data_IF_403431794105
#
_entry.id   IF_403431794105
#
_cell.length_a   1.000
_cell.length_b   1.000
_cell.length_c   1.000
_cell.angle_alpha   90.00
_cell.angle_beta   90.00
_cell.angle_gamma   90.00
#
_symmetry.space_group_name_H-M   'P 1'
#
loop_
_entity.id
_entity.type
_entity.pdbx_description
1 polymer ?
#
# COMPACT_ATOMS: atom_id res chain seq x y z
N UNK A 1 3.39 -13.34 38.61
CA UNK A 1 3.30 -13.95 37.83
C UNK A 1 3.59 -13.79 36.17
N UNK A 2 4.97 -14.14 35.65
CA UNK A 2 5.39 -13.39 34.21
C UNK A 2 4.00 -13.09 33.54
N UNK A 3 3.89 -12.20 32.57
CA UNK A 3 4.70 -12.04 31.63
C UNK A 3 4.86 -10.42 30.82
N UNK A 4 6.35 -10.05 30.88
CA UNK A 4 6.46 -8.93 29.62
C UNK A 4 6.98 -9.42 28.72
N UNK A 5 6.39 -8.61 27.80
CA UNK A 5 6.38 -8.40 26.24
C UNK A 5 6.85 -6.92 25.66
N UNK A 6 8.18 -6.61 26.23
CA UNK A 6 9.31 -5.62 25.56
C UNK A 6 8.36 -4.45 24.77
N UNK A 7 8.54 -3.52 25.53
CA UNK A 7 9.18 -2.35 25.29
C UNK A 7 10.60 -2.56 24.00
N UNK A 8 9.93 -2.29 22.70
CA UNK A 8 11.23 -1.81 22.00
C UNK A 8 10.95 -0.38 21.19
N UNK A 9 11.20 0.59 21.85
CA UNK A 9 11.79 1.90 21.55
C UNK A 9 13.28 1.47 20.52
N UNK A 10 12.75 1.91 19.72
CA UNK A 10 14.07 1.60 17.81
C UNK A 10 14.86 2.68 18.39
N UNK A 11 15.99 2.48 19.27
CA UNK A 11 17.40 3.41 19.67
C UNK A 11 18.02 3.26 17.80
N UNK A 12 18.16 4.53 17.72
CA UNK A 12 19.55 5.01 16.30
C UNK A 12 20.33 3.93 16.80
N UNK A 13 21.06 2.74 15.67
CA UNK A 13 22.15 2.71 15.57
C UNK A 13 22.23 2.24 14.35
N UNK A 14 23.17 2.59 13.31
CA UNK A 14 24.11 2.19 12.18
C UNK A 14 22.82 1.20 10.98
N UNK A 15 21.75 1.41 10.75
CA UNK A 15 21.20 0.37 10.40
C UNK A 15 20.68 0.94 8.89
N UNK A 16 21.41 0.27 7.72
CA UNK A 16 21.29 -0.24 6.41
C UNK A 16 19.73 -0.50 6.23
N UNK A 17 19.47 -0.03 5.48
CA UNK A 17 17.55 -0.84 5.08
C UNK A 17 18.50 -1.81 3.86
N UNK A 18 17.67 -2.44 3.99
CA UNK A 18 18.20 -4.02 2.60
C UNK A 18 16.93 -4.45 1.96
N UNK A 19 16.98 -4.46 0.66
CA UNK A 19 16.38 -5.10 -0.09
C UNK A 19 15.26 -6.56 0.41
N UNK A 20 14.03 -6.69 0.04
CA UNK A 20 13.29 -7.25 1.09
C UNK A 20 13.30 -7.19 2.18
N UNK A 21 13.76 -6.48 3.12
CA UNK A 21 12.91 -5.76 4.60
C UNK A 21 11.96 -4.94 4.34
N UNK A 22 11.10 -5.78 5.86
CA UNK A 22 10.10 -5.05 6.37
C UNK A 22 9.46 -4.23 6.71
N UNK A 23 8.66 -3.07 6.93
CA UNK A 23 8.69 -2.05 7.55
C UNK A 23 7.95 -1.52 7.66
N UNK A 24 7.31 -1.86 9.37
CA UNK A 24 6.25 -1.35 9.98
C UNK A 24 6.28 -0.14 10.35
N UNK A 25 5.08 0.90 10.06
CA UNK A 25 5.46 2.58 10.27
C UNK A 25 4.22 2.56 10.89
N UNK A 26 4.12 2.86 11.88
CA UNK A 26 3.20 3.83 13.16
C UNK A 26 2.64 4.79 12.38
N UNK A 27 3.53 5.75 11.88
CA UNK A 27 2.86 7.02 11.04
C UNK A 27 1.86 6.99 10.27
N UNK A 28 1.97 6.38 8.95
CA UNK A 28 1.37 5.87 8.17
C UNK A 28 0.13 4.78 7.76
N UNK A 29 0.10 4.15 9.20
CA UNK A 29 -0.13 2.87 9.68
C UNK A 29 -0.31 1.99 8.54
N UNK A 30 0.91 1.91 8.16
CA UNK A 30 1.16 0.35 7.02
C UNK A 30 2.64 -0.10 7.24
N UNK A 31 2.08 -1.54 6.54
CA UNK A 31 3.63 -2.13 6.17
C UNK A 31 3.47 -2.23 5.23
N UNK A 32 4.98 -2.25 5.11
CA UNK A 32 6.01 -2.39 3.77
C UNK A 32 7.12 -2.78 3.03
N UNK A 33 7.55 -3.21 2.24
CA UNK A 33 8.18 -4.31 1.98
C UNK A 33 9.25 -2.99 0.75
N UNK A 34 10.35 -3.59 1.31
CA UNK A 34 11.85 -2.79 -0.11
C UNK A 34 11.88 -3.49 -1.00
N UNK A 35 12.00 -2.66 -1.74
CA UNK A 35 11.63 -3.12 -2.92
C UNK A 35 13.12 -3.14 -4.23
N UNK A 36 13.67 -1.79 -4.38
CA UNK A 36 14.53 -1.23 -4.85
C UNK A 36 15.16 -0.06 -4.01
N UNK A 37 16.54 -0.17 -3.81
CA UNK A 37 17.77 0.60 -3.28
C UNK A 37 18.34 1.46 -4.22
N UNK A 38 18.80 2.65 -4.22
CA UNK A 38 19.43 3.68 -4.98
C UNK A 38 20.67 3.88 -3.72
N UNK A 39 21.92 3.22 -4.36
CA UNK A 39 22.84 4.10 -3.44
C UNK A 39 23.94 5.28 -4.39
N UNK A 40 24.03 5.59 -3.31
CA UNK A 40 25.77 6.74 -3.73
C UNK A 40 26.70 7.03 -2.82
N UNK A 41 27.86 5.94 -3.87
CA UNK A 41 28.87 4.93 -2.62
C UNK A 41 28.10 3.92 -1.21
N UNK A 42 28.31 4.10 -0.54
CA UNK A 42 27.65 3.28 0.64
C UNK A 42 26.34 3.65 1.17
N UNK A 43 25.91 5.23 0.66
CA UNK A 43 24.56 5.98 1.58
C UNK A 43 23.65 5.57 0.47
N UNK A 44 23.10 4.77 1.02
CA UNK A 44 21.29 4.84 0.45
C UNK A 44 20.72 6.16 0.18
N UNK A 45 20.31 6.79 -0.96
CA UNK A 45 19.35 8.08 -1.56
C UNK A 45 18.16 8.14 -1.48
N UNK A 46 17.94 6.60 -1.82
CA UNK A 46 15.95 6.86 -2.02
C UNK A 46 16.09 5.16 -2.07
N UNK A 47 14.40 4.82 -2.76
CA UNK A 47 14.21 3.24 -3.16
C UNK A 47 12.96 3.25 -3.72
N UNK A 48 12.30 2.52 -3.50
CA UNK A 48 10.82 1.69 -3.86
C UNK A 48 10.43 0.83 -3.06
N UNK A 49 9.35 1.17 -2.21
CA UNK A 49 8.35 0.03 -1.68
C UNK A 49 7.54 -0.29 -2.06
N UNK A 50 7.16 -1.47 -1.76
CA UNK A 50 5.46 -2.15 -1.95
C UNK A 50 5.11 -2.19 -0.40
N UNK A 51 3.41 -1.58 -1.07
CA UNK A 51 2.52 -1.35 0.28
C UNK A 51 1.92 -3.12 0.14
N UNK A 52 2.18 -3.59 2.06
CA UNK A 52 1.69 -4.81 2.06
C UNK A 52 0.51 -4.48 2.52
N UNK A 53 -0.34 -3.81 3.78
CA UNK A 53 -0.95 -3.81 3.96
C UNK A 53 -1.34 -3.09 4.69
N UNK A 54 -2.43 -2.57 5.91
CA UNK A 54 -2.52 -1.68 6.78
C UNK A 54 -1.61 -2.28 8.30
N UNK A 55 -1.14 -1.41 9.10
CA UNK A 55 -1.51 -1.94 10.63
C UNK A 55 -2.35 -2.64 11.31
N UNK A 56 -3.38 -2.19 11.26
CA UNK A 56 -4.73 -2.42 11.57
C UNK A 56 -5.34 -2.87 10.97
N UNK A 57 -5.55 -4.46 10.44
CA UNK A 57 -6.83 -4.84 9.44
C UNK A 57 -7.82 -4.86 9.89
N UNK A 58 -8.58 -3.98 10.90
CA UNK A 58 -9.72 -3.52 11.35
C UNK A 58 -10.10 -2.13 11.14
N UNK A 59 -9.42 -1.49 10.59
CA UNK A 59 -9.44 0.12 10.10
C UNK A 59 -10.75 0.19 9.48
N UNK A 60 -11.08 1.39 9.26
CA UNK A 60 -12.38 1.99 8.45
C UNK A 60 -11.83 3.01 7.35
N UNK A 61 -10.27 3.15 7.15
CA UNK A 61 -10.10 4.17 6.22
C UNK A 61 -8.72 3.92 6.07
N UNK A 62 -8.16 3.54 4.87
CA UNK A 62 -6.61 3.80 4.43
C UNK A 62 -6.10 4.32 3.53
N UNK A 63 -5.04 4.85 3.52
CA UNK A 63 -4.24 5.55 2.86
C UNK A 63 -3.15 4.85 2.18
N UNK A 64 -2.89 4.50 1.08
CA UNK A 64 -1.34 4.59 -0.13
C UNK A 64 -0.61 5.56 0.07
N UNK A 65 0.00 5.49 0.69
CA UNK A 65 0.56 6.98 0.39
C UNK A 65 1.54 7.26 -1.11
N UNK A 66 1.70 8.41 -1.38
CA UNK A 66 2.64 8.15 -2.64
C UNK A 66 3.99 8.20 -2.21
N UNK A 67 4.60 8.13 -0.81
CA UNK A 67 6.05 7.61 -0.54
C UNK A 67 5.89 7.68 0.99
N UNK A 68 6.96 6.88 1.55
CA UNK A 68 7.09 6.60 3.39
C UNK A 68 8.63 7.51 3.42
N UNK A 69 8.63 8.08 3.75
CA UNK A 69 10.04 8.88 4.52
C UNK A 69 10.26 7.87 5.74
N UNK A 70 11.64 7.59 5.79
CA UNK A 70 12.04 7.15 6.88
C UNK A 70 13.43 7.85 6.91
N UNK A 71 13.53 7.99 7.88
CA UNK A 71 14.91 9.20 8.21
C UNK A 71 14.73 10.67 6.87
N UNK A 72 15.99 10.59 6.88
CA UNK A 72 16.30 11.38 6.02
C UNK A 72 16.22 10.48 4.24
N UNK A 73 15.33 9.60 4.00
CA UNK A 73 15.33 8.53 2.89
C UNK A 73 14.32 9.00 2.35
N UNK A 74 13.72 8.71 1.23
CA UNK A 74 12.58 8.55 0.49
C UNK A 74 12.36 7.67 -0.42
N UNK A 75 11.64 6.66 -0.13
CA UNK A 75 10.86 5.62 -1.04
C UNK A 75 9.84 5.85 -1.54
N UNK A 76 9.66 5.49 -2.64
CA UNK A 76 8.18 5.62 -4.00
C UNK A 76 7.49 4.20 -3.21
N UNK A 77 6.24 4.67 -3.18
CA UNK A 77 5.30 3.57 -3.28
C UNK A 77 4.67 2.80 -4.63
N UNK A 78 5.28 1.69 -5.00
CA UNK A 78 5.13 1.57 -6.32
C UNK A 78 4.28 0.78 -6.51
N UNK A 79 3.66 -0.03 -5.43
CA UNK A 79 2.71 -1.40 -5.84
C UNK A 79 1.96 -1.29 -4.45
N UNK A 80 0.97 -1.88 -4.81
CA UNK A 80 0.04 -2.39 -3.74
C UNK A 80 0.31 -4.46 -3.83
N UNK A 81 0.84 -4.91 -3.07
CA UNK A 81 0.61 -6.41 -2.31
C UNK A 81 -0.25 -6.96 -2.85
N UNK A 82 -0.37 -8.19 -3.19
CA UNK A 82 -1.09 -9.46 -3.01
C UNK A 82 -1.72 -9.52 -1.95
N UNK A 83 -3.15 -9.73 -2.09
CA UNK A 83 -4.13 -9.88 -0.52
C UNK A 83 -3.93 -8.37 0.26
N UNK A 84 -3.54 -7.27 0.03
CA UNK A 84 -2.98 -6.34 1.08
C UNK A 84 -4.09 -5.98 2.06
N UNK A 85 -5.50 -6.37 1.47
CA UNK A 85 -6.24 -5.81 2.11
C UNK A 85 -7.43 -6.65 2.35
N UNK A 86 -7.24 -7.87 2.01
CA UNK A 86 -7.95 -9.15 1.95
C UNK A 86 -8.69 -9.45 2.83
N UNK A 87 -10.28 -9.29 2.66
CA UNK A 87 -11.06 -9.69 3.50
C UNK A 87 -10.57 -8.72 4.85
N UNK A 88 -10.38 -7.22 4.40
CA UNK A 88 -10.86 -5.95 5.24
C UNK A 88 -12.38 -5.52 5.45
N UNK A 89 -12.76 -6.50 6.32
CA UNK A 89 -14.52 -6.33 6.39
C UNK A 89 -14.49 -4.73 6.60
N UNK A 90 -14.16 -4.23 7.69
CA UNK A 90 -14.26 -2.77 8.19
C UNK A 90 -14.08 -1.74 7.38
N UNK A 91 -13.10 -1.74 6.21
CA UNK A 91 -12.72 -0.84 5.50
C UNK A 91 -13.82 -0.66 4.76
N UNK A 92 -14.24 0.97 4.49
CA UNK A 92 -14.80 2.27 4.26
C UNK A 92 -14.42 2.78 2.96
N UNK A 93 -12.80 3.17 3.24
CA UNK A 93 -12.49 4.00 2.11
C UNK A 93 -10.77 3.61 2.19
N UNK A 94 -10.38 3.92 1.10
CA UNK A 94 -9.33 3.98 0.42
C UNK A 94 -8.61 5.53 -0.26
N UNK A 95 -7.57 5.21 -0.22
CA UNK A 95 -7.17 6.34 -1.19
C UNK A 95 -5.94 5.90 -1.81
N UNK A 96 -5.78 5.78 -2.62
CA UNK A 96 -4.43 4.83 -3.94
C UNK A 96 -3.48 5.85 -4.51
N UNK A 97 -2.12 6.35 -3.50
CA UNK A 97 -1.06 7.60 -3.98
C UNK A 97 -0.67 8.04 -5.69
N UNK A 98 -0.34 8.35 -5.83
CA UNK A 98 0.14 9.08 -7.40
C UNK A 98 1.14 8.27 -7.90
N UNK A 99 2.05 7.92 -6.75
CA UNK A 99 3.10 6.29 -7.23
C UNK A 99 2.73 5.34 -7.95
N UNK A 100 1.86 5.07 -7.77
CA UNK A 100 1.58 3.41 -7.62
C UNK A 100 1.05 3.14 -9.10
N UNK A 101 1.87 2.10 -9.46
CA UNK A 101 2.00 1.24 -10.37
C UNK A 101 1.51 -0.15 -11.35
N UNK A 102 1.03 -0.51 -9.69
CA UNK A 102 0.43 -1.84 -9.76
C UNK A 102 -0.09 -2.41 -8.34
N UNK A 103 -1.37 -3.07 -9.07
CA UNK A 103 -2.21 -3.54 -8.09
C UNK A 103 -2.22 -4.99 -7.42
N UNK A 104 -1.63 -5.65 -6.46
CA UNK A 104 -1.88 -6.69 -6.37
C UNK A 104 -3.18 -7.67 -7.04
N UNK A 105 -2.62 -9.31 -6.87
CA UNK A 105 -4.10 -10.06 -7.51
C UNK A 105 -4.73 -10.51 -5.57
N UNK A 106 -6.36 -9.96 -5.57
CA UNK A 106 -7.25 -10.28 -4.32
C UNK A 106 -6.64 -9.00 -3.97
N UNK A 107 -5.97 -7.75 -4.02
CA UNK A 107 -5.29 -6.63 -2.92
C UNK A 107 -6.58 -5.93 -2.44
N UNK A 108 -7.94 -5.90 -2.64
CA UNK A 108 -8.89 -5.72 -1.96
C UNK A 108 -10.27 -6.94 -2.22
N UNK A 109 -10.03 -8.01 -2.03
CA UNK A 109 -10.20 -8.96 -2.44
C UNK A 109 -11.31 -9.37 -1.08
N UNK A 110 -13.03 -9.39 -1.24
CA UNK A 110 -13.73 -10.01 0.19
C UNK A 110 -13.83 -8.54 1.16
N UNK A 111 -13.26 -6.81 0.76
CA UNK A 111 -13.70 -5.90 0.81
C UNK A 111 -15.22 -5.60 1.23
N UNK A 112 -15.93 -6.13 1.87
CA UNK A 112 -17.56 -5.85 1.49
C UNK A 112 -18.27 -4.94 1.94
N UNK A 113 -17.42 -4.09 2.89
CA UNK A 113 -18.03 -3.05 3.31
C UNK A 113 -17.44 -1.58 2.53
N UNK A 114 -16.36 -1.44 1.66
CA UNK A 114 -15.78 -0.60 0.66
C UNK A 114 -16.37 0.07 -0.05
N UNK A 115 -16.94 1.63 0.42
CA UNK A 115 -17.71 2.30 -0.38
C UNK A 115 -16.96 3.49 -1.49
N UNK A 116 -15.56 3.53 -0.47
CA UNK A 116 -14.92 4.91 -1.65
C UNK A 116 -13.50 4.24 -2.32
N UNK A 117 -13.45 4.19 -3.24
CA UNK A 117 -11.87 4.19 -4.15
C UNK A 117 -11.26 5.42 -4.52
N UNK A 118 -10.48 6.13 -3.99
CA UNK A 118 -9.51 7.15 -4.55
C UNK A 118 -8.75 6.89 -5.30
N UNK A 119 -8.41 6.69 -6.45
CA UNK A 119 -7.27 6.57 -7.69
C UNK A 119 -6.22 7.78 -8.18
N UNK A 120 -5.35 8.66 -7.14
CA UNK A 120 -4.51 9.46 -7.34
C UNK A 120 -3.56 9.29 -8.66
N UNK A 121 -3.40 7.49 -8.78
CA UNK A 121 -2.61 7.75 -9.44
C UNK A 121 -2.91 7.75 -11.01
N UNK A 122 -2.14 8.31 -12.29
CA UNK A 122 -2.34 8.30 -13.39
C UNK A 122 -1.45 7.26 -14.03
N UNK A 123 -0.52 6.56 -13.33
CA UNK A 123 0.69 5.58 -13.75
C UNK A 123 0.58 4.61 -13.64
N UNK A 124 -1.22 3.77 -13.28
CA UNK A 124 -1.26 2.20 -13.21
C UNK A 124 -0.68 1.81 -14.49
N UNK A 125 -0.18 0.55 -14.59
CA UNK A 125 -0.05 -0.28 -15.57
C UNK A 125 -0.54 -1.36 -15.33
N UNK A 126 -0.81 -1.99 -14.25
CA UNK A 126 -1.73 -3.49 -14.13
C UNK A 126 -2.38 -3.33 -12.31
N UNK A 127 -3.26 -3.89 -12.68
CA UNK A 127 -4.46 -4.64 -11.71
C UNK A 127 -4.77 -5.96 -11.53
N UNK A 128 -4.80 -7.32 -10.39
CA UNK A 128 -3.99 -8.18 -10.52
C UNK A 128 -5.59 -9.00 -10.89
N UNK A 129 -5.82 -10.34 -11.28
CA UNK A 129 -7.06 -11.00 -11.22
C UNK A 129 -7.80 -10.78 -9.32
N UNK A 130 -9.15 -10.53 -9.59
CA UNK A 130 -9.97 -10.54 -8.12
C UNK A 130 -9.37 -9.38 -8.06
N UNK A 131 -8.65 -8.43 -7.97
CA UNK A 131 -8.24 -7.25 -6.79
C UNK A 131 -9.70 -6.62 -6.19
N UNK A 132 -10.41 -6.51 -6.93
CA UNK A 132 -11.47 -5.90 -6.11
C UNK A 132 -12.94 -6.73 -6.45
N UNK A 133 -12.74 -7.63 -6.92
CA UNK A 133 -14.19 -8.68 -6.01
C UNK A 133 -14.35 -8.91 -4.75
N UNK A 134 -15.73 -9.23 -4.77
CA UNK A 134 -16.54 -8.95 -3.62
C UNK A 134 -16.40 -8.44 -2.46
N UNK A 135 -16.20 -7.07 -3.26
CA UNK A 135 -16.52 -5.55 -2.90
C UNK A 135 -18.09 -4.99 -2.80
N UNK A 136 -18.02 -3.98 -1.69
CA UNK A 136 -19.48 -3.13 -2.25
C UNK A 136 -19.76 -2.97 -3.76
N UNK A 137 -20.73 -3.87 -4.16
CA UNK A 137 -21.13 -3.35 -5.55
C UNK A 137 -21.97 -2.16 -5.82
N UNK A 138 -22.21 -0.99 -4.89
CA UNK A 138 -22.16 0.51 -5.17
C UNK A 138 -20.95 1.12 -4.66
N UNK A 139 -19.93 0.62 -5.10
CA UNK A 139 -18.47 1.52 -4.69
C UNK A 139 -17.96 2.47 -5.67
N UNK A 140 -18.55 3.83 -5.35
CA UNK A 140 -17.45 5.00 -6.14
C UNK A 140 -16.26 4.71 -6.05
N UNK A 141 -15.57 4.62 -7.39
CA UNK A 141 -14.21 5.02 -7.90
C UNK A 141 -14.36 6.61 -8.24
N UNK A 142 -13.26 6.90 -7.78
CA UNK A 142 -12.69 9.07 -8.01
C UNK A 142 -11.36 8.16 -9.09
N UNK A 143 -11.77 8.75 -9.85
CA UNK A 143 -10.46 8.65 -10.79
C UNK A 143 -10.08 9.87 -11.74
N UNK A 144 -8.55 10.11 -11.92
CA UNK A 144 -8.30 11.54 -12.44
C UNK A 144 -8.70 11.04 -14.39
N UNK A 145 -9.24 12.10 -14.86
CA UNK A 145 -10.48 12.23 -16.33
C UNK A 145 -8.94 11.38 -17.33
N UNK A 146 -7.49 12.04 -17.04
CA UNK A 146 -6.61 11.69 -17.72
C UNK A 146 -6.79 9.81 -18.26
N UNK A 147 -6.39 9.61 -16.94
CA UNK A 147 -6.40 8.01 -17.44
C UNK A 147 -7.73 6.91 -17.18
N UNK A 148 -9.02 7.95 -16.80
CA UNK A 148 -10.38 7.01 -16.29
C UNK A 148 -10.56 5.96 -16.71
N UNK A 149 -10.66 5.96 -18.18
CA UNK A 149 -11.43 4.66 -19.31
C UNK A 149 -10.37 3.86 -19.02
N UNK A 150 -9.13 3.64 -19.16
CA UNK A 150 -8.18 2.34 -19.11
C UNK A 150 -8.10 2.42 -17.46
N UNK A 151 -8.13 2.92 -16.21
CA UNK A 151 -8.37 2.65 -14.91
C UNK A 151 -9.49 1.55 -14.90
N UNK A 152 -10.43 2.46 -15.60
CA UNK A 152 -12.12 1.61 -15.35
C UNK A 152 -12.34 0.16 -16.02
N UNK A 153 -11.52 0.08 -17.13
CA UNK A 153 -11.66 -1.37 -17.94
C UNK A 153 -10.61 -2.09 -17.30
N UNK A 154 -9.35 -1.42 -17.05
CA UNK A 154 -8.95 -2.85 -15.30
C UNK A 154 -9.79 -3.34 -14.37
N UNK A 155 -10.49 -2.18 -13.98
CA UNK A 155 -10.94 -2.27 -12.47
C UNK A 155 -12.16 -3.99 -13.22
N UNK A 156 -12.90 -3.47 -14.00
CA UNK A 156 -13.62 -4.25 -14.56
C UNK A 156 -13.84 -5.55 -14.92
N UNK A 157 -11.98 -6.15 -15.48
CA UNK A 157 -11.22 -7.09 -15.61
C UNK A 157 -10.76 -7.98 -14.74
N UNK A 158 -10.57 -7.19 -13.36
CA UNK A 158 -10.28 -7.44 -11.84
C UNK A 158 -11.71 -8.08 -11.02
N UNK A 159 -12.86 -7.82 -11.33
CA UNK A 159 -14.21 -7.77 -10.89
C UNK A 159 -14.48 -9.30 -10.51
#
# INVERSE_FOLDING_TARGET
SNDKSDNTDIKNEGSSYKKNQIIKDKKTKGIYKITSLKKNGDRITCGNVTYMGPLDRKCKKAIVNSSLKLNSITFKITAINNNAFKDCKKLKAVTIGSNVTKIGKKAFYGCRNLKTVKIKSTKIKSIGKKAFSRINKKVKFSISKKVRSKIKRMIKKSK
#
